data_IF_794885754482
#
_entry.id   IF_794885754482
#
_cell.length_a   1.000
_cell.length_b   1.000
_cell.length_c   1.000
_cell.angle_alpha   90.00
_cell.angle_beta   90.00
_cell.angle_gamma   90.00
#
_symmetry.space_group_name_H-M   'P 1'
#
loop_
_entity.id
_entity.type
_entity.pdbx_description
1 polymer ?
#
# COMPACT_ATOMS: atom_id res chain seq x y z
N UNK A 1 -25.12 39.65 3.97
CA UNK A 1 -24.51 37.71 2.70
C UNK A 1 -23.38 38.37 1.89
N UNK A 2 -21.99 37.70 2.94
CA UNK A 2 -20.39 38.17 1.69
C UNK A 2 -20.93 37.36 0.61
N UNK A 3 -20.55 37.53 -0.04
CA UNK A 3 -20.24 36.80 -1.49
C UNK A 3 -19.20 36.65 -1.69
N UNK A 4 -18.17 35.45 -1.39
CA UNK A 4 -16.98 35.22 -1.77
C UNK A 4 -16.97 35.06 -3.03
N UNK A 5 -16.12 35.51 -3.39
CA UNK A 5 -15.68 35.54 -5.17
C UNK A 5 -15.36 33.98 -5.25
N UNK A 6 -16.01 33.40 -6.38
CA UNK A 6 -16.42 31.88 -6.84
C UNK A 6 -14.86 31.93 -7.40
N UNK A 7 -13.48 31.34 -6.48
CA UNK A 7 -12.22 31.50 -6.68
C UNK A 7 -11.96 30.71 -8.46
N UNK A 8 -10.93 31.03 -9.33
CA UNK A 8 -9.71 30.47 -10.43
C UNK A 8 -10.81 29.40 -10.80
N UNK A 9 -10.72 28.36 -9.79
CA UNK A 9 -11.03 27.08 -10.07
C UNK A 9 -12.47 26.56 -10.68
N UNK A 10 -13.59 27.23 -10.99
CA UNK A 10 -14.38 27.09 -11.77
C UNK A 10 -14.41 27.38 -13.20
N UNK A 11 -13.03 27.79 -13.34
CA UNK A 11 -12.36 27.88 -14.93
C UNK A 11 -11.59 26.42 -15.87
N UNK A 12 -11.16 25.85 -14.34
CA UNK A 12 -10.29 24.49 -14.32
C UNK A 12 -10.94 23.53 -14.45
N UNK A 13 -12.61 23.83 -14.28
CA UNK A 13 -13.40 21.95 -13.56
C UNK A 13 -13.42 21.07 -15.21
N UNK A 14 -13.38 22.02 -16.04
CA UNK A 14 -13.18 20.98 -17.37
C UNK A 14 -11.67 20.09 -17.46
N UNK A 15 -10.95 21.00 -17.67
CA UNK A 15 -9.32 20.38 -17.54
C UNK A 15 -9.13 19.38 -16.94
N UNK A 16 -9.55 19.37 -15.28
CA UNK A 16 -9.97 18.64 -14.31
C UNK A 16 -10.36 16.54 -15.02
N UNK A 17 -12.38 17.46 -15.31
CA UNK A 17 -12.43 16.25 -15.64
C UNK A 17 -11.52 15.36 -17.08
N UNK A 18 -11.39 16.45 -17.70
CA UNK A 18 -10.72 15.55 -19.33
C UNK A 18 -9.41 15.16 -18.38
N UNK A 19 -8.77 15.49 -17.86
CA UNK A 19 -7.46 14.72 -17.20
C UNK A 19 -7.48 13.31 -16.50
N UNK A 20 -9.27 13.28 -15.69
CA UNK A 20 -9.87 11.81 -15.24
C UNK A 20 -10.20 10.68 -16.50
N UNK A 21 -10.85 11.61 -17.29
CA UNK A 21 -11.61 10.96 -18.58
C UNK A 21 -10.26 10.08 -19.12
N UNK A 22 -8.91 11.09 -19.52
CA UNK A 22 -7.89 10.94 -20.55
C UNK A 22 -7.08 9.51 -19.94
N UNK A 23 -7.00 9.14 -18.22
CA UNK A 23 -6.54 8.03 -17.85
C UNK A 23 -7.16 7.20 -16.89
N UNK A 24 -8.68 7.21 -17.41
CA UNK A 24 -9.36 6.46 -16.94
C UNK A 24 -9.62 6.16 -15.77
N UNK A 25 -9.23 7.05 -14.91
CA UNK A 25 -9.41 7.36 -13.41
C UNK A 25 -10.53 7.23 -12.94
N UNK A 26 -11.81 6.84 -12.07
CA UNK A 26 -13.29 6.85 -12.52
C UNK A 26 -13.10 7.63 -11.30
N UNK A 27 -12.30 8.01 -9.96
CA UNK A 27 -12.12 9.50 -9.22
C UNK A 27 -11.07 9.09 -8.95
N UNK A 28 -10.99 10.27 -8.15
CA UNK A 28 -9.99 11.60 -7.65
C UNK A 28 -8.81 10.44 -6.42
N UNK A 29 -9.94 9.36 -5.90
CA UNK A 29 -9.12 8.23 -4.67
C UNK A 29 -7.82 7.79 -5.36
N UNK A 30 -8.05 7.40 -6.40
CA UNK A 30 -7.06 6.42 -7.50
C UNK A 30 -5.85 7.28 -7.90
N UNK A 31 -6.09 8.31 -7.99
CA UNK A 31 -4.79 9.46 -8.43
C UNK A 31 -3.80 8.85 -7.33
N UNK A 32 -2.67 8.41 -8.12
CA UNK A 32 -1.36 8.14 -7.42
C UNK A 32 -0.62 9.58 -7.27
N UNK A 33 -0.20 9.96 -6.49
CA UNK A 33 1.13 10.86 -6.23
C UNK A 33 1.58 11.50 -6.96
N UNK A 34 2.17 11.09 -8.44
CA UNK A 34 2.44 11.23 -9.28
C UNK A 34 1.52 12.13 -10.26
N UNK A 35 0.19 11.16 -10.11
CA UNK A 35 -0.63 11.95 -10.96
C UNK A 35 -1.46 13.00 -10.56
N UNK A 36 -1.24 13.24 -8.95
CA UNK A 36 -1.77 14.69 -8.22
C UNK A 36 -0.90 15.47 -8.78
N UNK A 37 0.26 15.41 -8.87
CA UNK A 37 1.14 16.20 -9.51
C UNK A 37 1.07 16.75 -11.17
N UNK A 38 0.92 16.22 -11.51
CA UNK A 38 0.79 16.22 -13.15
C UNK A 38 -0.57 16.90 -13.57
N UNK A 39 -1.68 16.47 -12.09
CA UNK A 39 -2.87 17.11 -12.83
C UNK A 39 -2.94 18.87 -11.73
N UNK A 40 -1.86 18.74 -11.06
CA UNK A 40 -1.45 19.79 -10.45
C UNK A 40 -0.81 20.83 -11.18
N UNK A 41 0.26 20.07 -11.84
CA UNK A 41 0.84 21.22 -13.15
C UNK A 41 -0.19 21.99 -14.70
N UNK A 42 -1.23 21.03 -14.65
CA UNK A 42 -2.07 21.14 -15.45
C UNK A 42 -2.97 22.04 -15.19
N UNK A 43 -3.23 22.55 -13.98
CA UNK A 43 -4.14 23.48 -13.37
C UNK A 43 -3.59 24.76 -12.99
N UNK A 44 -2.65 24.73 -12.67
CA UNK A 44 -1.84 26.24 -12.99
C UNK A 44 -1.27 26.99 -11.61
N UNK A 45 -1.68 26.04 -10.58
CA UNK A 45 -1.09 26.57 -9.24
C UNK A 45 0.00 25.95 -8.86
N UNK A 46 0.96 27.00 -8.16
CA UNK A 46 2.35 26.98 -8.15
C UNK A 46 2.80 26.81 -7.02
N UNK A 47 4.03 26.78 -5.85
CA UNK A 47 4.40 25.01 -5.82
C UNK A 47 4.60 24.76 -4.38
N UNK A 48 4.04 25.29 -3.44
CA UNK A 48 3.97 25.30 -1.82
C UNK A 48 3.53 23.91 -1.55
N UNK A 49 4.26 23.32 -0.75
CA UNK A 49 3.14 22.23 0.29
C UNK A 49 2.01 22.82 0.86
N UNK A 50 1.88 23.59 1.40
CA UNK A 50 1.18 24.19 2.57
C UNK A 50 0.02 24.45 1.45
N UNK A 51 0.33 24.94 0.09
CA UNK A 51 -0.64 25.37 -0.67
C UNK A 51 -1.69 24.31 -1.14
N UNK A 52 -0.82 23.11 -1.15
CA UNK A 52 -1.38 21.70 -1.59
C UNK A 52 -1.61 21.09 -0.53
N UNK A 53 -1.77 20.74 0.61
CA UNK A 53 -2.62 21.20 2.21
C UNK A 53 -3.73 21.35 1.77
N UNK A 54 -4.00 22.95 1.78
CA UNK A 54 -5.06 23.99 1.71
C UNK A 54 -6.18 23.30 0.55
N UNK A 55 -5.70 22.67 -0.78
CA UNK A 55 -5.96 22.38 -1.66
C UNK A 55 -6.48 21.14 -1.75
N UNK A 56 -6.44 20.36 -1.09
CA UNK A 56 -6.54 18.87 -0.57
C UNK A 56 -7.74 18.93 0.19
N UNK A 57 -7.66 20.01 1.30
CA UNK A 57 -8.29 19.75 2.28
C UNK A 57 -9.90 20.78 2.18
N UNK A 58 -9.81 21.60 1.29
CA UNK A 58 -10.70 22.36 0.70
C UNK A 58 -11.68 22.26 -0.40
N UNK A 59 -11.09 20.96 -1.38
CA UNK A 59 -11.59 20.86 -2.42
C UNK A 59 -11.87 19.03 -2.28
N UNK A 60 -11.29 18.34 -1.50
CA UNK A 60 -11.53 16.99 -1.67
C UNK A 60 -12.44 16.68 -0.78
N UNK A 61 -11.86 16.98 0.56
CA UNK A 61 -12.69 16.98 2.33
C UNK A 61 -14.13 17.98 1.96
N UNK A 62 -14.57 18.81 1.62
CA UNK A 62 -15.68 19.06 1.24
C UNK A 62 -16.91 18.57 0.14
N UNK A 63 -16.65 18.37 -0.73
CA UNK A 63 -17.10 17.50 -1.51
C UNK A 63 -17.29 15.84 -1.68
N UNK A 64 -16.62 15.10 -0.12
CA UNK A 64 -16.92 13.80 0.59
C UNK A 64 -18.25 14.08 0.85
N UNK A 65 -19.33 12.78 0.33
CA UNK A 65 -20.09 12.06 0.83
C UNK A 65 -20.05 10.80 1.89
N UNK A 66 -20.82 10.28 2.49
CA UNK A 66 -20.83 9.31 3.87
C UNK A 66 -19.76 8.30 3.50
N UNK A 67 -19.05 7.64 2.32
CA UNK A 67 -18.50 6.60 2.34
C UNK A 67 -16.79 7.07 3.16
N UNK A 68 -16.93 7.70 4.01
CA UNK A 68 -15.62 8.39 4.75
C UNK A 68 -14.55 7.46 5.80
N UNK A 69 -15.43 6.35 6.18
CA UNK A 69 -14.99 5.40 6.93
C UNK A 69 -14.49 4.21 6.42
N UNK A 70 -14.84 3.90 5.29
CA UNK A 70 -13.86 2.66 4.39
C UNK A 70 -12.78 3.11 3.87
N UNK A 71 -12.48 4.31 3.50
CA UNK A 71 -11.15 4.47 2.66
C UNK A 71 -10.24 5.17 3.69
N UNK A 72 -10.19 5.45 4.51
CA UNK A 72 -9.37 6.25 5.28
C UNK A 72 -8.86 5.35 6.61
N UNK A 73 -9.50 4.54 6.48
CA UNK A 73 -9.25 3.59 7.82
C UNK A 73 -10.03 4.63 9.06
N UNK A 74 -8.98 4.34 10.16
CA UNK A 74 -9.22 5.06 11.57
C UNK A 74 -8.38 6.71 11.24
N UNK A 75 -7.54 6.69 10.45
CA UNK A 75 -6.57 8.11 10.10
C UNK A 75 -7.60 9.39 10.19
N UNK A 76 -7.11 10.40 10.62
CA UNK A 76 -7.48 11.77 10.67
C UNK A 76 -7.51 12.42 9.48
N UNK A 77 -8.20 13.17 8.70
CA UNK A 77 -8.63 13.68 7.73
C UNK A 77 -7.56 14.78 7.21
N UNK A 78 -6.93 15.38 8.36
CA UNK A 78 -5.38 15.90 8.28
C UNK A 78 -4.14 15.02 7.98
N UNK A 79 -4.23 13.82 8.67
CA UNK A 79 -2.94 12.85 8.72
C UNK A 79 -3.02 12.31 7.04
N UNK A 80 -4.23 12.46 7.08
CA UNK A 80 -3.91 11.67 5.20
C UNK A 80 -3.63 12.97 4.62
N UNK A 81 -4.35 13.71 4.72
CA UNK A 81 -4.04 14.74 3.44
C UNK A 81 -1.88 15.30 3.69
N UNK A 82 -1.46 15.42 5.02
CA UNK A 82 -0.26 15.59 5.45
C UNK A 82 0.79 14.25 4.63
N UNK A 83 0.11 12.89 4.66
CA UNK A 83 0.40 11.63 4.13
C UNK A 83 0.64 11.72 2.81
N UNK A 84 -0.17 12.16 2.22
CA UNK A 84 -0.31 12.39 0.61
C UNK A 84 0.60 13.25 0.30
N UNK A 85 0.76 14.65 0.64
CA UNK A 85 1.52 15.63 0.59
C UNK A 85 3.28 14.99 0.08
N UNK A 86 3.23 14.21 1.66
CA UNK A 86 4.62 14.65 1.95
C UNK A 86 5.32 13.08 0.87
N UNK A 87 4.74 12.31 0.44
CA UNK A 87 4.98 11.16 -0.49
C UNK A 87 5.29 11.52 -1.55
N UNK A 88 4.08 12.75 -2.47
CA UNK A 88 4.38 13.79 -3.77
C UNK A 88 5.70 14.68 -3.70
N UNK A 89 6.13 15.17 -2.51
CA UNK A 89 7.11 16.15 -2.45
C UNK A 89 8.67 14.94 -2.17
N UNK A 90 8.25 13.92 -1.44
CA UNK A 90 9.44 12.93 -1.50
C UNK A 90 9.70 11.83 -3.10
N UNK A 91 8.71 11.70 -3.98
CA UNK A 91 8.92 11.63 -5.04
C UNK A 91 9.52 12.29 -5.97
N UNK A 92 10.05 13.85 -6.05
CA UNK A 92 10.12 14.32 -6.60
C UNK A 92 11.58 14.52 -6.44
N UNK A 93 12.22 13.97 -5.22
CA UNK A 93 13.45 14.17 -5.05
C UNK A 93 14.35 12.95 -4.83
N UNK A 94 13.93 11.79 -5.34
CA UNK A 94 14.08 10.25 -5.91
C UNK A 94 14.40 10.34 -7.29
N UNK A 95 13.48 11.06 -8.31
CA UNK A 95 13.43 10.78 -9.96
C UNK A 95 14.39 11.64 -10.78
N UNK A 96 15.73 12.76 -9.92
CA UNK A 96 16.03 13.97 -10.76
C UNK A 96 17.10 13.58 -11.60
N UNK A 97 17.65 12.71 -10.85
CA UNK A 97 19.10 11.68 -11.61
C UNK A 97 19.18 10.40 -12.61
N UNK A 98 18.38 10.32 -13.37
CA UNK A 98 18.83 9.17 -14.68
C UNK A 98 17.88 9.58 -15.47
N UNK A 99 19.21 9.14 -17.09
CA UNK A 99 18.25 8.65 -18.34
C UNK A 99 18.59 10.09 -19.50
N UNK A 100 19.62 10.29 -19.68
CA UNK A 100 20.67 10.80 -20.85
C UNK A 100 21.37 9.66 -21.43
N UNK A 101 21.15 8.82 -22.36
CA UNK A 101 22.04 8.07 -22.81
C UNK A 101 22.57 8.65 -24.04
N UNK A 102 23.58 9.34 -23.99
CA UNK A 102 24.68 10.02 -25.20
C UNK A 102 25.55 8.58 -25.52
N UNK A 103 25.62 8.65 -26.81
CA UNK A 103 26.54 7.64 -27.56
C UNK A 103 28.24 7.65 -26.83
N UNK A 104 28.32 6.28 -27.44
CA UNK A 104 29.92 6.11 -27.19
C UNK A 104 31.05 6.26 -28.20
N UNK A 105 31.26 7.37 -27.90
CA UNK A 105 32.83 8.16 -28.72
C UNK A 105 33.87 7.64 -28.40
N UNK A 106 34.49 6.38 -28.50
CA UNK A 106 35.58 5.97 -28.39
C UNK A 106 37.43 6.98 -28.46
N UNK A 107 37.82 7.24 -27.34
CA UNK A 107 38.65 8.01 -27.45
C UNK A 107 39.75 7.45 -27.06
N UNK A 108 40.75 7.52 -27.54
CA UNK A 108 42.27 6.72 -27.62
C UNK A 108 42.85 7.60 -26.81
N UNK A 109 43.59 6.88 -25.66
CA UNK A 109 44.81 8.23 -24.87
C UNK A 109 45.74 8.44 -25.43
N UNK A 110 46.47 9.62 -25.19
CA UNK A 110 47.99 9.57 -25.68
C UNK A 110 48.66 9.25 -24.15
N UNK A 111 49.79 8.28 -24.28
CA UNK A 111 50.64 7.42 -23.66
C UNK A 111 51.60 8.56 -22.41
N UNK A 112 51.89 8.32 -21.74
CA UNK A 112 52.99 8.54 -20.56
C UNK A 112 54.25 9.35 -21.40
N UNK A 113 54.21 10.78 -20.49
CA UNK A 113 55.58 11.64 -20.66
C UNK A 113 56.01 11.79 -19.18
N UNK A 114 57.58 10.90 -18.96
CA UNK A 114 58.19 10.72 -18.17
C UNK A 114 59.02 11.52 -18.31
N UNK A 115 59.99 12.32 -17.74
CA UNK A 115 61.19 12.92 -17.74
C UNK A 115 61.21 14.19 -17.75
N UNK A 116 62.02 15.20 -16.26
CA UNK A 116 62.12 16.41 -16.70
C UNK A 116 63.05 17.00 -15.30
N UNK A 117 63.96 16.40 -15.43
CA UNK A 117 65.03 16.18 -14.41
C UNK A 117 66.12 18.01 -15.15
N UNK A 118 66.65 18.54 -14.14
CA UNK A 118 67.74 19.50 -14.27
C UNK A 118 68.00 20.19 -15.84
N UNK A 119 68.24 21.24 -15.39
CA UNK A 119 69.29 21.94 -15.85
C UNK A 119 69.01 23.57 -15.51
N UNK A 120 69.52 24.02 -15.00
CA UNK A 120 71.20 24.69 -15.07
C UNK A 120 70.79 26.67 -15.61
N UNK A 121 71.62 27.45 -14.70
CA UNK A 121 72.22 28.57 -15.40
C UNK A 121 72.29 29.66 -13.86
N UNK A 122 72.89 30.51 -13.96
CA UNK A 122 73.87 30.67 -13.97
C UNK A 122 74.06 32.30 -13.45
N UNK A 123 75.58 32.18 -12.37
CA UNK A 123 76.28 33.50 -11.47
C UNK A 123 75.93 34.35 -12.28
N UNK A 124 75.82 35.71 -11.99
CA UNK A 124 75.98 37.09 -12.76
C UNK A 124 76.47 37.63 -11.38
N UNK A 125 77.65 37.28 -11.34
CA UNK A 125 79.08 37.90 -10.80
C UNK A 125 79.72 38.85 -11.89
N UNK A 126 79.10 40.05 -12.17
CA UNK A 126 80.07 41.29 -12.66
C UNK A 126 81.03 42.27 -11.60
N UNK A 127 82.35 41.60 -12.43
CA UNK A 127 83.26 41.97 -11.17
C UNK A 127 83.81 43.19 -12.53
N UNK A 128 83.78 44.55 -11.87
CA UNK A 128 84.21 45.66 -12.87
C UNK A 128 86.19 45.73 -12.57
N UNK A 129 86.84 45.56 -12.85
CA UNK A 129 88.22 45.88 -12.91
C UNK A 129 88.30 46.32 -13.82
N UNK A 130 88.57 48.10 -14.18
CA UNK A 130 88.90 48.94 -15.14
C UNK A 130 90.29 49.51 -15.01
N UNK A 131 91.41 48.92 -15.42
CA UNK A 131 92.59 49.43 -15.43
C UNK A 131 93.62 51.08 -15.42
N UNK A 132 94.53 50.70 -14.71
CA UNK A 132 95.46 52.11 -14.58
C UNK A 132 95.92 52.48 -15.62
N UNK A 133 95.74 53.36 -16.43
CA UNK A 133 96.88 54.06 -17.29
C UNK A 133 97.90 55.54 -16.49
N UNK A 134 98.80 54.95 -16.64
CA UNK A 134 100.69 55.69 -16.46
C UNK A 134 100.83 56.58 -17.77
N UNK A 135 100.54 57.79 -17.34
CA UNK A 135 101.06 58.72 -18.46
C UNK A 135 101.82 59.47 -18.27
N UNK A 136 103.44 58.86 -18.19
CA UNK A 136 104.74 59.81 -17.89
C UNK A 136 105.04 60.36 -19.21
N UNK A 137 105.01 62.52 -18.85
CA UNK A 137 105.66 62.83 -19.79
C UNK A 137 106.84 63.31 -18.74
N UNK A 138 108.26 62.96 -19.50
CA UNK A 138 109.13 63.46 -19.23
C UNK A 138 109.50 64.71 -20.34
N UNK A 139 110.03 65.89 -20.13
CA UNK A 139 110.82 66.67 -21.29
C UNK A 139 111.23 67.57 -20.22
N UNK A 140 112.77 67.52 -20.43
CA UNK A 140 113.87 68.29 -20.43
C UNK A 140 114.00 69.73 -21.38
N UNK A 141 114.14 71.10 -21.04
CA UNK A 141 114.89 71.67 -22.01
C UNK A 141 115.71 72.56 -21.01
N UNK A 142 117.00 72.38 -21.16
CA UNK A 142 118.13 73.36 -20.67
C UNK A 142 118.28 74.25 -22.13
N UNK A 143 118.79 75.80 -21.62
CA UNK A 143 119.25 76.86 -22.19
C UNK A 143 120.09 77.58 -21.18
N UNK A 144 121.25 77.41 -21.88
CA UNK A 144 122.46 77.92 -20.86
C UNK A 144 123.16 79.66 -21.91
N UNK A 145 123.47 79.95 -21.11
CA UNK A 145 124.27 81.40 -21.45
C UNK A 145 124.42 82.55 -20.81
N UNK A 146 125.75 82.87 -20.15
CA UNK A 146 126.54 83.86 -20.79
C UNK A 146 126.01 85.33 -20.20
N UNK A 147 126.44 86.40 -20.00
CA UNK A 147 127.95 86.65 -19.40
C UNK A 147 127.95 88.09 -18.89
N UNK A 148 128.73 88.88 -18.08
CA UNK A 148 129.12 90.13 -17.98
C UNK A 148 128.17 91.43 -18.54
N UNK A 149 127.57 92.48 -17.54
CA UNK A 149 128.54 93.90 -17.71
C UNK A 149 128.10 94.39 -16.80
N UNK A 150 128.34 95.41 -16.18
CA UNK A 150 128.42 96.15 -14.88
C UNK A 150 128.06 97.62 -15.14
N UNK A 151 126.34 97.75 -14.77
CA UNK A 151 126.12 99.09 -15.37
C UNK A 151 124.21 99.35 -15.33
N UNK A 152 123.67 98.83 -14.28
CA UNK A 152 121.74 99.30 -14.70
C UNK A 152 121.39 98.92 -13.47
N UNK A 153 121.31 99.06 -12.43
CA UNK A 153 120.46 98.22 -10.53
C UNK A 153 119.28 99.00 -11.32
N UNK A 154 119.01 100.00 -11.33
CA UNK A 154 117.85 100.48 -11.99
C UNK A 154 116.40 99.25 -12.82
N UNK A 155 117.09 99.15 -14.27
CA UNK A 155 116.40 98.44 -15.12
C UNK A 155 116.33 97.03 -14.36
N UNK A 156 117.50 96.13 -13.69
CA UNK A 156 117.01 95.18 -13.13
C UNK A 156 115.57 94.69 -12.15
N UNK A 157 115.87 95.75 -11.38
CA UNK A 157 114.93 95.91 -10.29
C UNK A 157 113.89 96.28 -10.69
N UNK A 158 113.33 96.76 -11.91
CA UNK A 158 112.22 96.84 -12.44
C UNK A 158 111.77 95.72 -13.34
N UNK A 159 112.66 95.19 -14.28
CA UNK A 159 112.46 94.03 -14.35
C UNK A 159 112.32 92.38 -13.56
N UNK A 160 112.27 92.77 -12.22
CA UNK A 160 112.30 91.87 -11.68
C UNK A 160 111.10 91.70 -10.87
N UNK A 161 110.58 93.60 -10.18
CA UNK A 161 109.16 93.49 -9.88
C UNK A 161 108.36 93.27 -10.53
N UNK A 162 108.41 93.08 -12.15
CA UNK A 162 107.26 93.05 -13.11
C UNK A 162 107.33 91.34 -13.23
N UNK A 163 108.48 90.84 -12.97
CA UNK A 163 108.16 89.24 -13.11
C UNK A 163 107.67 88.25 -11.95
N UNK A 164 108.24 89.48 -10.49
CA UNK A 164 107.18 88.84 -9.43
C UNK A 164 105.73 89.57 -9.70
N UNK A 165 105.39 90.54 -10.39
CA UNK A 165 103.61 90.79 -10.27
C UNK A 165 103.00 89.84 -10.80
N UNK A 166 104.11 89.24 -12.46
CA UNK A 166 103.19 88.63 -13.18
C UNK A 166 103.29 87.00 -12.61
N UNK A 167 104.10 86.47 -11.92
CA UNK A 167 104.01 85.34 -10.75
C UNK A 167 102.91 85.71 -9.47
N UNK A 168 102.88 87.06 -8.89
CA UNK A 168 101.42 87.19 -8.37
C UNK A 168 100.53 86.83 -8.64
N UNK A 169 100.59 87.65 -10.03
CA UNK A 169 98.85 87.59 -10.89
C UNK A 169 98.93 85.79 -10.87
N UNK A 170 99.54 85.20 -11.69
CA UNK A 170 99.58 83.69 -11.57
C UNK A 170 98.78 82.69 -11.17
N UNK A 171 99.62 83.15 -9.76
CA UNK A 171 99.24 82.39 -8.12
C UNK A 171 97.95 83.20 -8.10
N UNK A 172 97.39 84.24 -8.07
CA UNK A 172 96.16 84.66 -7.74
C UNK A 172 95.13 83.65 -8.95
N UNK A 173 95.38 83.93 -9.94
CA UNK A 173 94.32 83.02 -11.04
C UNK A 173 94.44 81.45 -10.88
N UNK A 174 95.44 80.92 -10.24
CA UNK A 174 95.94 79.58 -9.75
C UNK A 174 94.72 79.15 -8.32
N UNK A 175 94.56 80.51 -7.37
CA UNK A 175 93.79 80.39 -6.11
C UNK A 175 92.40 80.86 -6.68
N UNK A 176 92.22 81.61 -7.43
CA UNK A 176 90.58 81.79 -8.33
C UNK A 176 89.89 80.57 -9.00
N UNK A 177 91.44 79.83 -9.60
CA UNK A 177 90.67 78.36 -10.15
C UNK A 177 90.29 77.38 -9.17
N UNK A 178 91.42 77.37 -8.07
CA UNK A 178 90.69 76.32 -6.77
C UNK A 178 90.02 77.08 -6.42
N UNK A 179 89.35 78.07 -6.13
CA UNK A 179 88.45 78.18 -5.10
C UNK A 179 87.00 77.98 -6.08
N UNK A 180 87.06 78.24 -7.33
CA UNK A 180 85.92 77.95 -8.35
C UNK A 180 85.58 75.94 -8.21
N UNK A 181 87.00 75.50 -8.19
CA UNK A 181 86.91 73.44 -8.32
C UNK A 181 86.26 73.49 -6.75
N UNK A 182 86.57 74.26 -5.96
CA UNK A 182 85.62 74.17 -4.42
C UNK A 182 84.24 74.15 -4.42
N UNK A 183 83.60 75.48 -4.86
CA UNK A 183 83.03 76.03 -5.05
C UNK A 183 81.49 74.62 -6.04
N UNK A 184 82.55 74.30 -7.34
CA UNK A 184 81.88 73.16 -7.79
C UNK A 184 81.55 71.99 -7.12
N UNK A 185 82.99 71.28 -6.41
CA UNK A 185 82.96 70.13 -5.79
C UNK A 185 81.42 70.77 -4.30
N UNK A 186 81.35 71.55 -3.99
CA UNK A 186 80.51 71.62 -2.29
C UNK A 186 78.86 71.71 -3.53
N UNK A 187 78.74 72.35 -4.09
CA UNK A 187 77.75 72.18 -4.93
C UNK A 187 77.69 70.56 -5.43
N UNK A 188 78.12 69.75 -5.61
CA UNK A 188 78.07 67.94 -6.23
C UNK A 188 78.14 67.22 -4.98
N UNK A 189 78.73 67.76 -3.99
CA UNK A 189 78.22 67.35 -2.70
C UNK A 189 77.16 67.91 -1.96
N UNK A 190 76.30 68.73 -2.22
CA UNK A 190 74.81 69.10 -1.80
C UNK A 190 73.55 68.12 -2.59
N UNK A 191 74.26 68.09 -4.08
CA UNK A 191 73.77 67.02 -4.86
C UNK A 191 73.08 66.12 -4.94
N UNK A 192 74.60 65.68 -3.83
CA UNK A 192 74.41 64.18 -3.55
C UNK A 192 73.94 63.41 -2.09
N UNK A 193 73.90 65.00 -1.20
CA UNK A 193 73.60 64.62 -0.34
C UNK A 193 71.60 64.67 -0.26
N UNK A 194 71.01 65.64 -1.03
CA UNK A 194 69.79 65.60 -1.91
C UNK A 194 69.24 64.10 -1.88
N UNK A 195 70.13 63.54 -3.21
CA UNK A 195 70.48 62.36 -4.18
C UNK A 195 69.89 61.40 -2.73
N UNK A 196 70.69 61.40 -1.60
CA UNK A 196 70.43 60.61 -0.52
C UNK A 196 69.20 60.45 0.54
N UNK A 197 69.14 61.84 0.85
CA UNK A 197 67.74 62.16 1.57
C UNK A 197 66.66 61.23 0.64
N UNK A 198 66.57 61.62 -0.84
CA UNK A 198 65.33 60.97 -1.54
C UNK A 198 65.49 59.02 -1.38
N UNK A 199 66.99 58.64 -1.65
CA UNK A 199 67.10 57.47 -1.70
C UNK A 199 66.48 56.95 0.22
N UNK A 200 66.50 57.86 1.30
CA UNK A 200 66.21 57.01 2.39
C UNK A 200 64.87 57.14 2.47
N UNK A 201 64.09 57.93 2.01
CA UNK A 201 62.67 57.91 1.85
C UNK A 201 62.38 57.17 0.71
N UNK A 202 62.62 56.88 -0.36
CA UNK A 202 62.51 55.60 -1.29
C UNK A 202 62.46 54.47 -0.40
N UNK A 203 63.85 54.44 0.40
CA UNK A 203 63.58 52.87 1.57
C UNK A 203 62.29 52.77 2.38
N UNK A 204 62.62 54.14 3.28
CA UNK A 204 61.53 53.92 4.18
C UNK A 204 60.28 53.24 3.87
N UNK A 205 59.68 53.85 2.50
CA UNK A 205 58.83 53.46 1.60
C UNK A 205 58.08 52.43 0.97
N UNK A 206 59.36 51.98 0.85
CA UNK A 206 59.30 50.13 0.62
C UNK A 206 59.09 49.36 1.91
N UNK A 207 59.90 49.56 2.71
CA UNK A 207 59.77 48.90 4.03
C UNK A 207 58.51 49.12 4.44
N UNK A 208 57.77 50.68 4.72
CA UNK A 208 56.06 50.25 5.18
C UNK A 208 55.12 49.46 4.34
N UNK A 209 55.85 49.67 2.72
CA UNK A 209 55.12 48.60 2.11
C UNK A 209 54.80 47.21 2.28
N UNK A 210 56.30 46.32 2.35
CA UNK A 210 56.33 45.13 2.72
C UNK A 210 55.72 45.11 4.68
N UNK A 211 55.89 45.80 5.43
CA UNK A 211 54.97 45.89 6.39
C UNK A 211 53.55 45.25 6.60
N UNK A 212 53.31 46.18 5.34
CA UNK A 212 51.93 46.52 5.11
C UNK A 212 51.02 44.62 4.60
N UNK A 213 52.26 44.21 3.69
CA UNK A 213 51.82 43.23 2.95
C UNK A 213 52.08 41.81 3.55
N UNK A 214 53.25 42.36 4.85
CA UNK A 214 53.15 41.19 5.71
C UNK A 214 51.88 40.71 6.48
N UNK A 215 51.32 42.32 7.14
CA UNK A 215 49.99 42.06 8.04
C UNK A 215 49.22 41.50 7.33
N UNK A 216 48.83 41.57 5.45
CA UNK A 216 47.78 41.17 4.75
C UNK A 216 48.28 39.80 4.80
N UNK A 217 49.54 39.13 4.39
CA UNK A 217 49.65 37.91 4.59
C UNK A 217 49.08 36.59 5.64
N UNK A 218 49.10 37.43 7.28
CA UNK A 218 49.22 37.29 7.84
C UNK A 218 47.40 36.97 8.51
N UNK A 219 46.88 38.03 7.99
CA UNK A 219 45.63 37.94 7.74
C UNK A 219 44.99 36.82 7.11
N UNK A 220 45.39 36.78 6.15
CA UNK A 220 45.10 35.47 5.12
C UNK A 220 45.15 34.32 5.88
N UNK A 221 46.75 34.07 6.56
CA UNK A 221 46.71 33.14 7.04
C UNK A 221 45.87 32.19 8.17
N UNK A 222 45.32 33.04 8.93
CA UNK A 222 44.37 32.96 9.93
C UNK A 222 43.38 32.23 9.63
N UNK A 223 42.50 33.74 7.92
CA UNK A 223 41.60 33.32 7.47
C UNK A 223 41.79 31.72 7.07
N UNK A 224 42.29 31.24 6.37
CA UNK A 224 42.93 29.99 5.88
C UNK A 224 42.61 29.17 7.61
N UNK A 225 43.11 29.14 8.31
CA UNK A 225 43.64 28.40 9.43
C UNK A 225 41.95 28.10 9.81
N UNK A 226 41.06 29.44 10.12
CA UNK A 226 39.65 28.83 10.82
C UNK A 226 38.99 28.65 9.44
N UNK A 227 39.02 28.41 8.05
CA UNK A 227 38.39 28.07 7.13
C UNK A 227 38.59 26.30 7.16
N UNK A 228 39.78 25.89 7.41
CA UNK A 228 40.38 24.83 7.71
C UNK A 228 39.86 23.66 9.00
N UNK A 229 39.72 24.80 10.58
CA UNK A 229 38.76 24.43 10.99
C UNK A 229 37.43 23.76 11.14
N UNK A 230 36.84 25.14 9.87
CA UNK A 230 35.51 24.87 9.98
C UNK A 230 35.25 23.69 8.96
N UNK A 231 36.36 23.31 8.25
CA UNK A 231 36.00 22.28 7.50
C UNK A 231 36.01 21.18 8.11
N UNK A 232 37.15 20.99 8.98
CA UNK A 232 37.22 19.49 9.76
C UNK A 232 35.83 19.79 10.47
N UNK A 233 35.28 20.09 11.32
CA UNK A 233 34.12 20.05 11.98
C UNK A 233 32.82 19.56 10.97
N UNK A 234 32.43 20.28 10.00
CA UNK A 234 31.64 19.38 8.85
C UNK A 234 32.35 18.21 8.28
N UNK A 235 33.05 17.77 8.28
CA UNK A 235 33.64 16.70 7.88
C UNK A 235 33.27 15.55 9.25
N UNK A 236 33.67 15.92 10.41
CA UNK A 236 33.10 15.45 11.68
C UNK A 236 31.66 15.34 12.10
N UNK A 237 31.06 16.33 11.66
CA UNK A 237 29.53 16.02 11.50
C UNK A 237 29.51 15.24 10.68
N UNK A 238 29.32 15.11 9.46
CA UNK A 238 29.30 14.35 8.46
C UNK A 238 29.32 12.86 8.67
N UNK A 239 30.32 12.23 9.08
CA UNK A 239 30.77 11.13 9.47
C UNK A 239 29.91 10.95 10.41
N UNK A 240 29.72 11.73 11.68
CA UNK A 240 28.56 11.18 12.15
C UNK A 240 27.12 10.72 12.08
N UNK A 241 26.78 11.62 11.30
CA UNK A 241 25.70 11.62 10.40
C UNK A 241 25.67 10.37 9.57
N UNK A 242 26.29 9.88 9.04
CA UNK A 242 26.89 9.19 8.16
C UNK A 242 26.02 7.99 8.78
N UNK A 243 26.81 7.83 10.04
CA UNK A 243 27.11 6.17 11.14
C UNK A 243 25.53 6.28 11.83
N UNK A 244 25.00 7.71 11.99
CA UNK A 244 23.62 7.49 12.50
C UNK A 244 22.41 7.10 11.57
N UNK A 245 22.80 7.14 10.49
CA UNK A 245 22.12 6.83 9.30
C UNK A 245 22.36 5.16 8.94
N UNK A 246 23.70 5.23 9.11
CA UNK A 246 24.08 3.28 9.05
C UNK A 246 22.93 2.73 9.93
N UNK A 247 23.50 3.13 11.33
CA UNK A 247 22.81 2.53 12.43
C UNK A 247 20.94 1.96 12.16
N UNK A 248 20.03 3.72 11.92
CA UNK A 248 19.30 3.45 11.32
C UNK A 248 19.05 2.56 10.54
N UNK A 249 19.46 2.08 9.59
CA UNK A 249 19.13 1.38 7.90
C UNK A 249 19.09 0.27 8.91
N UNK A 250 20.37 -0.20 9.33
CA UNK A 250 20.14 -1.94 10.00
C UNK A 250 19.28 -1.79 11.25
N UNK A 251 18.98 -1.11 12.14
CA UNK A 251 17.82 -1.03 13.17
C UNK A 251 16.48 -1.33 11.91
N UNK A 252 16.53 -0.53 10.89
CA UNK A 252 15.27 -0.97 10.25
C UNK A 252 15.22 -2.10 9.37
N UNK A 253 16.30 -2.89 8.80
CA UNK A 253 16.67 -3.46 7.95
C UNK A 253 15.98 -5.08 9.26
N UNK A 254 16.74 -4.98 10.56
CA UNK A 254 16.55 -5.70 11.27
C UNK A 254 14.80 -5.56 11.80
N UNK A 255 14.06 -4.86 11.61
CA UNK A 255 12.84 -5.27 11.55
C UNK A 255 11.63 -5.46 10.52
N UNK A 256 12.69 -5.35 9.12
CA UNK A 256 11.92 -6.38 8.12
C UNK A 256 12.26 -8.19 8.27
N UNK A 257 13.24 -8.05 8.57
CA UNK A 257 13.98 -9.27 8.49
C UNK A 257 12.98 -10.31 9.97
N UNK A 258 12.89 -9.70 10.91
CA UNK A 258 11.74 -10.10 11.69
C UNK A 258 10.31 -9.99 11.43
N UNK A 259 10.28 -9.09 10.53
CA UNK A 259 8.41 -9.15 9.80
C UNK A 259 8.55 -10.11 8.84
N UNK A 260 9.47 -10.24 8.12
CA UNK A 260 9.42 -11.51 7.07
C UNK A 260 9.20 -13.00 7.68
N UNK A 261 9.59 -13.23 9.06
CA UNK A 261 10.25 -14.50 9.47
C UNK A 261 8.40 -14.63 10.26
N UNK A 262 7.97 -13.94 10.69
CA UNK A 262 6.93 -14.06 11.00
C UNK A 262 6.00 -14.36 10.47
N UNK A 263 6.11 -13.43 9.27
CA UNK A 263 4.93 -14.10 7.98
C UNK A 263 5.36 -15.53 7.55
N UNK A 264 6.91 -15.90 7.34
CA UNK A 264 6.96 -16.92 6.77
C UNK A 264 6.21 -18.18 8.32
N UNK A 265 6.60 -17.86 9.42
CA UNK A 265 6.38 -18.86 10.48
C UNK A 265 4.15 -19.09 10.09
N UNK A 266 3.50 -18.07 10.14
CA UNK A 266 2.05 -17.69 9.56
C UNK A 266 2.01 -18.92 8.70
N UNK A 267 2.69 -18.43 7.47
CA UNK A 267 2.72 -19.14 5.92
C UNK A 267 2.29 -20.83 6.43
N UNK A 268 3.54 -21.53 7.35
CA UNK A 268 4.15 -22.45 7.21
C UNK A 268 2.50 -23.20 8.47
N UNK A 269 2.32 -22.53 9.24
CA UNK A 269 1.13 -22.89 10.69
C UNK A 269 0.00 -22.96 9.56
N UNK A 270 -0.48 -22.21 8.64
CA UNK A 270 -1.77 -21.67 7.54
C UNK A 270 -1.66 -22.92 7.13
N UNK A 271 -0.29 -23.34 6.42
CA UNK A 271 -0.16 -24.58 5.34
C UNK A 271 -0.47 -25.98 6.10
N UNK A 272 0.04 -26.05 7.55
CA UNK A 272 -0.51 -27.27 8.09
C UNK A 272 -1.96 -27.17 8.25
N UNK A 273 -2.21 -26.13 8.72
CA UNK A 273 -4.06 -26.20 8.93
C UNK A 273 -4.70 -26.61 7.78
N UNK A 274 -4.12 -26.17 6.46
CA UNK A 274 -4.71 -26.92 5.25
C UNK A 274 -4.31 -28.42 5.07
N UNK A 275 -2.98 -28.65 5.14
CA UNK A 275 -3.05 -30.44 5.24
C UNK A 275 -4.00 -30.70 6.06
N UNK A 276 -4.28 -30.42 7.52
CA UNK A 276 -5.14 -30.83 8.11
C UNK A 276 -6.67 -31.50 8.26
N UNK A 277 -7.03 -30.24 7.37
CA UNK A 277 -8.83 -29.97 6.53
C UNK A 277 -8.69 -30.87 5.69
N UNK A 278 -7.49 -31.41 4.51
CA UNK A 278 -7.22 -32.03 3.26
C UNK A 278 -7.64 -33.48 4.26
N UNK A 279 -6.59 -34.11 5.31
CA UNK A 279 -7.03 -35.22 5.89
C UNK A 279 -8.71 -35.42 6.35
N UNK A 280 -8.94 -34.49 6.89
CA UNK A 280 -10.64 -34.63 7.13
C UNK A 280 -11.42 -34.83 6.49
N UNK A 281 -11.29 -33.92 5.13
CA UNK A 281 -12.09 -33.99 3.83
C UNK A 281 -12.18 -35.63 3.33
N UNK A 282 -11.22 -35.98 2.99
CA UNK A 282 -10.47 -37.23 2.56
C UNK A 282 -11.61 -38.07 3.51
N UNK A 283 -11.51 -38.23 5.11
CA UNK A 283 -12.23 -39.07 6.03
C UNK A 283 -13.89 -38.95 5.80
N UNK A 284 -14.35 -37.81 5.54
CA UNK A 284 -15.47 -37.30 5.08
C UNK A 284 -16.28 -37.49 4.05
N UNK A 285 -15.25 -37.74 2.95
CA UNK A 285 -15.53 -38.17 1.65
C UNK A 285 -15.52 -39.88 1.72
N UNK A 286 -14.28 -40.37 2.35
CA UNK A 286 -14.75 -42.02 2.74
C UNK A 286 -15.99 -42.27 3.35
N UNK A 287 -16.50 -41.65 4.06
CA UNK A 287 -17.96 -42.59 5.04
C UNK A 287 -18.88 -41.93 4.25
N UNK A 288 -19.36 -40.50 3.19
CA UNK A 288 -19.79 -40.94 2.68
C UNK A 288 -20.15 -41.30 1.27
N UNK A 289 -19.12 -42.18 0.97
CA UNK A 289 -18.83 -43.17 -0.04
C UNK A 289 -19.18 -44.69 0.53
N UNK A 290 -19.13 -45.07 2.10
CA UNK A 290 -19.73 -46.07 2.79
C UNK A 290 -21.30 -45.89 2.91
N UNK A 291 -21.60 -44.59 3.28
CA UNK A 291 -23.19 -44.40 3.28
C UNK A 291 -24.04 -44.63 2.05
N UNK A 292 -23.49 -44.17 1.01
CA UNK A 292 -24.08 -43.90 -0.42
C UNK A 292 -23.88 -45.93 -0.63
N UNK A 293 -23.10 -46.46 -0.66
CA UNK A 293 -22.99 -48.12 -1.07
C UNK A 293 -23.94 -48.87 -0.12
N UNK A 294 -24.34 -48.36 1.27
CA UNK A 294 -25.17 -48.56 1.88
C UNK A 294 -26.49 -48.49 1.71
N UNK A 295 -27.08 -47.22 1.39
CA UNK A 295 -28.02 -47.03 0.52
C UNK A 295 -28.56 -47.59 -0.55
N UNK A 296 -27.59 -48.00 -1.76
CA UNK A 296 -27.51 -48.72 -2.70
C UNK A 296 -27.94 -50.35 -2.69
N UNK A 297 -27.31 -50.61 -1.50
CA UNK A 297 -27.95 -52.01 -1.13
C UNK A 297 -29.37 -52.11 -0.41
N UNK A 298 -29.50 -51.06 0.52
CA UNK A 298 -30.86 -50.77 0.62
C UNK A 298 -31.78 -50.61 -0.34
N UNK A 299 -31.85 -49.93 -1.40
CA UNK A 299 -32.38 -49.74 -2.28
C UNK A 299 -32.58 -51.29 -3.19
N UNK A 300 -32.03 -51.72 -3.39
CA UNK A 300 -31.78 -53.14 -3.98
C UNK A 300 -32.88 -54.53 -3.25
N UNK A 301 -32.82 -54.02 -1.88
CA UNK A 301 -33.13 -54.69 -0.91
C UNK A 301 -34.85 -54.34 -0.97
N UNK A 302 -35.13 -53.43 -0.99
CA UNK A 302 -36.62 -52.90 -1.12
C UNK A 302 -37.20 -52.80 -2.50
N UNK A 303 -36.44 -52.98 -3.88
CA UNK A 303 -36.44 -53.31 -4.99
C UNK A 303 -36.91 -55.11 -4.82
N UNK A 304 -36.52 -55.82 -4.28
CA UNK A 304 -36.64 -57.36 -3.71
C UNK A 304 -38.11 -57.50 -3.31
N UNK A 305 -37.90 -57.05 -2.14
CA UNK A 305 -39.28 -56.64 -1.39
C UNK A 305 -40.72 -56.69 -2.52
N UNK A 306 -40.49 -55.43 -2.85
CA UNK A 306 -41.49 -55.08 -3.80
C UNK A 306 -41.72 -55.69 -4.83
N UNK A 307 -41.12 -56.89 -5.61
CA UNK A 307 -41.55 -57.71 -6.67
C UNK A 307 -41.75 -58.95 -5.49
N UNK A 308 -41.50 -59.16 -4.32
CA UNK A 308 -42.41 -60.45 -3.73
C UNK A 308 -43.83 -59.99 -3.19
N UNK A 309 -43.80 -58.57 -2.90
CA UNK A 309 -45.14 -58.36 -2.75
C UNK A 309 -46.36 -57.94 -4.54
N UNK A 310 -45.41 -57.97 -4.96
CA UNK A 310 -46.29 -57.92 -6.53
C UNK A 310 -46.76 -59.64 -7.55
N UNK A 311 -45.66 -60.36 -6.69
CA UNK A 311 -45.92 -62.14 -6.88
C UNK A 311 -47.13 -62.67 -5.92
N UNK A 312 -46.62 -62.00 -4.73
CA UNK A 312 -47.81 -62.30 -4.05
C UNK A 312 -49.24 -61.38 -4.17
N UNK A 313 -49.97 -60.36 -4.82
CA UNK A 313 -50.28 -59.62 -5.47
C UNK A 313 -51.25 -60.60 -6.39
N UNK A 314 -50.36 -60.67 -7.55
CA UNK A 314 -50.76 -61.53 -8.31
C UNK A 314 -51.56 -63.53 -8.17
N UNK A 315 -50.89 -63.74 -6.70
CA UNK A 315 -51.62 -64.92 -6.60
C UNK A 315 -52.85 -64.81 -5.66
N UNK A 316 -53.04 -63.27 -5.35
CA UNK A 316 -54.36 -63.43 -4.02
C UNK A 316 -55.79 -63.50 -5.50
N UNK A 317 -54.81 -62.72 -6.70
CA UNK A 317 -56.03 -62.32 -8.04
C UNK A 317 -56.36 -63.83 -8.37
N UNK A 318 -55.32 -64.77 -8.58
CA UNK A 318 -55.48 -65.91 -8.90
C UNK A 318 -56.63 -66.35 -7.75
N UNK A 319 -56.27 -66.51 -6.67
CA UNK A 319 -57.52 -66.91 -5.64
C UNK A 319 -58.82 -66.35 -5.58
N UNK A 320 -58.34 -65.03 -6.14
CA UNK A 320 -59.99 -64.31 -6.05
C UNK A 320 -61.10 -64.90 -7.45
N UNK A 321 -60.30 -65.25 -8.43
CA UNK A 321 -61.04 -65.46 -9.58
C UNK A 321 -61.11 -67.05 -9.80
N UNK A 322 -60.42 -68.00 -8.91
CA UNK A 322 -61.08 -69.06 -8.64
C UNK A 322 -62.15 -69.23 -7.52
N UNK A 323 -62.61 -68.35 -6.87
CA UNK A 323 -63.57 -68.34 -5.85
C UNK A 323 -64.77 -67.57 -6.44
N UNK A 324 -64.50 -66.95 -7.08
CA UNK A 324 -65.66 -66.07 -8.40
C UNK A 324 -66.01 -67.44 -9.69
N UNK A 325 -65.23 -68.33 -9.57
CA UNK A 325 -65.49 -69.43 -10.63
C UNK A 325 -66.23 -70.39 -9.29
N UNK A 326 -66.10 -71.02 -8.22
CA UNK A 326 -66.47 -71.93 -7.36
C UNK A 326 -67.80 -71.08 -7.43
N UNK A 327 -68.07 -69.94 -6.85
CA UNK A 327 -69.47 -69.63 -6.71
C UNK A 327 -70.19 -69.16 -8.14
N UNK A 328 -69.66 -69.42 -8.88
CA UNK A 328 -70.21 -69.33 -10.29
C UNK A 328 -70.94 -70.85 -10.65
N UNK A 329 -70.51 -71.81 -9.90
CA UNK A 329 -70.42 -73.03 -10.49
C UNK A 329 -71.70 -73.62 -8.82
N UNK A 330 -71.60 -73.02 -7.56
CA UNK A 330 -72.56 -73.61 -7.34
C UNK A 330 -74.01 -72.81 -7.08
N UNK A 331 -73.58 -71.50 -7.85
CA UNK A 331 -74.83 -70.78 -8.23
C UNK A 331 -75.57 -71.56 -9.32
N UNK A 332 -75.20 -71.99 -10.22
CA UNK A 332 -75.56 -72.93 -11.59
C UNK A 332 -76.41 -74.43 -11.26
N UNK A 333 -75.33 -74.83 -9.78
CA UNK A 333 -76.09 -75.72 -9.24
C UNK A 333 -77.00 -76.02 -8.51
N UNK A 334 -77.64 -74.59 -7.71
CA UNK A 334 -78.32 -74.31 -6.89
C UNK A 334 -80.06 -74.21 -8.27
N UNK A 335 -79.81 -73.31 -9.04
CA UNK A 335 -80.56 -73.26 -10.32
C UNK A 335 -80.52 -74.27 -10.80
N UNK A 336 -79.40 -75.66 -10.81
CA UNK A 336 -80.40 -76.70 -11.40
C UNK A 336 -81.24 -77.68 -10.83
N UNK A 337 -80.63 -77.45 -9.26
CA UNK A 337 -81.99 -78.00 -8.09
C UNK A 337 -82.99 -77.92 -8.06
N UNK A 338 -83.34 -76.34 -8.35
CA UNK A 338 -84.31 -75.81 -7.90
C UNK A 338 -85.47 -75.63 -9.69
N UNK A 339 -84.68 -75.54 -10.28
CA UNK A 339 -85.71 -75.87 -11.42
C UNK A 339 -85.56 -77.77 -11.51
N UNK A 340 -84.93 -78.67 -10.52
CA UNK A 340 -85.85 -79.64 -10.83
C UNK A 340 -86.81 -79.87 -9.70
N UNK A 341 -86.79 -79.14 -8.67
CA UNK A 341 -87.70 -78.98 -7.60
C UNK A 341 -89.04 -78.57 -8.32
N UNK A 342 -88.91 -77.32 -8.92
CA UNK A 342 -89.75 -76.69 -9.95
C UNK A 342 -90.23 -77.73 -10.58
N UNK A 343 -89.64 -78.57 -11.58
CA UNK A 343 -90.25 -80.33 -12.07
C UNK A 343 -91.53 -80.68 -11.61
N UNK A 344 -90.57 -81.32 -10.24
CA UNK A 344 -91.02 -82.38 -9.06
C UNK A 344 -92.17 -81.55 -8.78
N UNK A 345 -92.27 -80.19 -8.44
CA UNK A 345 -93.60 -79.55 -7.83
C UNK A 345 -94.45 -79.12 -8.32
N UNK A 346 -94.51 -78.91 -9.94
CA UNK A 346 -95.16 -79.32 -11.14
C UNK A 346 -96.30 -80.48 -11.29
N UNK A 347 -95.20 -81.48 -11.27
CA UNK A 347 -95.63 -83.06 -10.93
C UNK A 347 -96.92 -83.34 -9.99
N UNK A 348 -96.55 -82.49 -8.67
CA UNK A 348 -97.06 -82.40 -7.54
C UNK A 348 -98.29 -81.25 -7.27
N UNK A 349 -99.24 -80.86 -8.00
CA UNK A 349 -100.56 -80.63 -7.71
C UNK A 349 -100.70 -80.07 -6.68
N UNK A 350 -100.14 -78.88 -5.53
CA UNK A 350 -100.85 -78.79 -4.16
C UNK A 350 -100.66 -76.81 -4.25
N UNK A 351 -102.14 -76.52 -4.52
CA UNK A 351 -102.09 -75.33 -4.12
C UNK A 351 -101.76 -74.85 -2.40
N UNK A 352 -100.50 -74.37 -2.66
CA UNK A 352 -100.37 -73.17 -1.16
C UNK A 352 -100.03 -72.18 -1.54
N UNK A 353 -100.78 -70.93 -1.64
CA UNK A 353 -100.35 -69.89 -1.45
C UNK A 353 -100.12 -70.01 0.29
N UNK A 354 -99.10 -68.81 0.26
CA UNK A 354 -98.94 -68.23 1.92
C UNK A 354 -97.72 -68.82 2.62
N UNK A 355 -96.60 -67.76 2.75
CA UNK A 355 -95.77 -67.72 3.72
C UNK A 355 -94.77 -67.03 3.35
N UNK A 356 -94.18 -66.20 4.83
CA UNK A 356 -92.56 -65.57 4.36
C UNK A 356 -93.05 -64.13 4.45
N UNK A 357 -93.48 -63.28 4.47
CA UNK A 357 -92.79 -61.97 5.37
C UNK A 357 -91.87 -62.01 6.07
N UNK A 358 -91.18 -61.00 6.44
CA UNK A 358 -90.59 -60.75 7.97
C UNK A 358 -88.88 -61.40 7.73
N UNK A 359 -88.47 -60.07 7.24
CA UNK A 359 -86.64 -59.60 7.64
C UNK A 359 -86.87 -58.01 7.68
N UNK A 360 -87.45 -57.62 8.90
CA UNK A 360 -87.03 -56.23 8.97
C UNK A 360 -85.71 -56.32 9.77
N UNK A 361 -84.54 -55.69 9.01
CA UNK A 361 -83.65 -55.29 9.57
C UNK A 361 -84.04 -54.06 10.57
N UNK A 362 -83.55 -54.46 11.68
CA UNK A 362 -83.23 -53.75 13.51
C UNK A 362 -82.83 -52.30 13.07
N UNK A 363 -83.12 -51.10 13.49
CA UNK A 363 -82.44 -50.20 13.10
C UNK A 363 -81.59 -50.12 14.46
N UNK A 364 -80.18 -50.21 14.12
CA UNK A 364 -78.80 -50.35 14.59
C UNK A 364 -78.96 -49.20 15.52
N UNK A 365 -79.07 -50.28 17.20
CA UNK A 365 -79.14 -48.99 18.18
C UNK A 365 -77.56 -48.49 18.58
N UNK A 366 -77.91 -47.34 18.16
CA UNK A 366 -76.54 -46.41 18.42
C UNK A 366 -76.73 -45.90 20.04
N UNK A 367 -76.06 -46.25 20.86
CA UNK A 367 -75.54 -45.61 22.39
C UNK A 367 -76.07 -44.49 22.56
N UNK A 368 -77.22 -43.95 23.19
CA UNK A 368 -77.50 -42.34 22.96
C UNK A 368 -76.85 -41.35 23.42
N UNK A 369 -75.19 -41.99 24.08
CA UNK A 369 -74.61 -41.09 24.12
C UNK A 369 -73.84 -40.71 23.00
N UNK A 370 -73.57 -41.56 22.31
CA UNK A 370 -72.74 -41.84 20.93
C UNK A 370 -73.48 -40.54 19.85
N UNK A 371 -74.57 -40.53 19.79
CA UNK A 371 -75.12 -39.60 18.60
C UNK A 371 -74.97 -38.21 19.09
N UNK A 372 -74.90 -37.71 20.51
CA UNK A 372 -74.38 -36.15 20.58
C UNK A 372 -72.95 -36.10 20.02
N UNK A 373 -72.01 -36.69 20.17
CA UNK A 373 -70.81 -36.25 19.48
C UNK A 373 -70.80 -36.76 18.11
N UNK A 374 -71.24 -37.16 17.46
CA UNK A 374 -71.62 -37.53 15.43
C UNK A 374 -72.20 -36.15 15.21
N UNK A 375 -73.39 -35.40 16.40
CA UNK A 375 -74.09 -34.09 16.03
C UNK A 375 -72.91 -33.08 16.11
N UNK A 376 -72.34 -33.17 17.37
CA UNK A 376 -71.24 -31.90 17.30
C UNK A 376 -70.08 -31.68 16.66
N UNK A 377 -69.66 -32.82 16.40
CA UNK A 377 -68.43 -32.64 15.01
C UNK A 377 -68.85 -32.64 13.88
N UNK A 378 -70.56 -32.62 13.62
CA UNK A 378 -70.47 -32.34 12.39
C UNK A 378 -71.43 -30.55 12.35
N UNK A 379 -71.35 -30.44 13.34
CA UNK A 379 -71.64 -28.78 13.39
C UNK A 379 -70.46 -27.70 13.90
N UNK A 380 -69.44 -28.23 14.48
CA UNK A 380 -68.45 -27.41 14.74
C UNK A 380 -66.89 -27.95 13.56
N UNK A 381 -66.72 -26.39 13.38
CA UNK A 381 -64.89 -26.15 12.04
C UNK A 381 -64.11 -26.41 13.51
N UNK A 382 -63.99 -26.56 14.36
CA UNK A 382 -62.57 -26.70 15.04
C UNK A 382 -63.08 -27.35 16.68
N UNK A 383 -62.31 -28.68 17.13
CA UNK A 383 -62.15 -29.10 17.79
C UNK A 383 -61.64 -28.87 19.13
N UNK A 384 -62.43 -28.01 20.11
CA UNK A 384 -61.64 -27.26 21.07
C UNK A 384 -60.86 -28.34 22.35
N UNK A 385 -59.71 -28.08 23.10
CA UNK A 385 -59.52 -28.81 24.43
C UNK A 385 -60.49 -29.35 25.18
N UNK A 386 -61.44 -28.56 25.11
CA UNK A 386 -62.66 -29.25 26.21
C UNK A 386 -63.55 -30.18 25.63
N UNK A 387 -63.63 -30.16 24.55
CA UNK A 387 -64.64 -31.04 23.52
C UNK A 387 -63.34 -32.31 23.35
N UNK A 388 -62.24 -32.45 23.98
CA UNK A 388 -61.11 -33.45 23.44
C UNK A 388 -61.15 -34.05 24.94
N UNK A 389 -61.51 -33.36 26.23
CA UNK A 389 -61.43 -33.95 27.26
C UNK A 389 -62.72 -34.87 27.57
N UNK A 390 -63.62 -33.72 27.22
CA UNK A 390 -65.34 -34.00 27.43
C UNK A 390 -65.69 -35.89 26.33
N UNK A 391 -64.90 -36.00 25.32
CA UNK A 391 -65.12 -37.26 24.67
C UNK A 391 -64.10 -38.41 25.19
N UNK A 392 -62.96 -37.90 25.52
CA UNK A 392 -62.05 -39.00 25.98
C UNK A 392 -63.15 -39.43 27.38
N UNK A 393 -63.47 -38.76 28.29
CA UNK A 393 -64.45 -38.65 29.53
C UNK A 393 -65.60 -39.90 29.07
N UNK A 394 -66.05 -39.68 28.19
CA UNK A 394 -67.41 -40.28 27.63
C UNK A 394 -67.12 -41.81 27.08
N UNK A 395 -65.59 -41.53 26.90
CA UNK A 395 -64.93 -43.26 25.97
C UNK A 395 -64.48 -43.77 27.55
N UNK A 396 -64.36 -43.42 28.57
CA UNK A 396 -63.54 -43.40 29.50
C UNK A 396 -65.01 -44.56 30.54
N UNK A 397 -65.83 -43.53 30.40
CA UNK A 397 -66.78 -43.86 30.92
C UNK A 397 -67.84 -45.50 30.34
N UNK A 398 -67.79 -45.29 29.10
CA UNK A 398 -67.84 -46.82 27.83
C UNK A 398 -66.78 -47.74 28.42
N UNK A 399 -65.82 -47.56 28.18
CA UNK A 399 -64.47 -48.63 28.81
C UNK A 399 -64.77 -49.52 29.97
N UNK A 400 -65.78 -48.85 31.02
CA UNK A 400 -66.30 -49.15 32.34
C UNK A 400 -66.66 -51.24 31.84
N UNK A 401 -66.94 -51.69 30.79
CA UNK A 401 -67.13 -52.73 30.14
C UNK A 401 -65.56 -53.48 29.82
N UNK A 402 -64.52 -54.16 30.85
CA UNK A 402 -63.83 -54.79 31.00
C UNK A 402 -63.03 -55.16 29.22
N UNK A 403 -63.73 -55.55 28.16
CA UNK A 403 -63.35 -55.97 27.02
C UNK A 403 -62.87 -54.98 25.88
N UNK A 404 -63.20 -54.07 26.35
CA UNK A 404 -62.61 -52.72 25.18
C UNK A 404 -61.75 -51.95 25.29
N UNK A 405 -60.97 -52.09 26.34
CA UNK A 405 -60.07 -51.11 27.03
C UNK A 405 -58.54 -51.59 25.64
N UNK A 406 -57.95 -52.54 25.22
CA UNK A 406 -57.07 -52.38 24.57
C UNK A 406 -57.17 -51.66 22.98
N UNK A 407 -58.54 -52.12 22.23
CA UNK A 407 -58.66 -51.48 21.28
C UNK A 407 -58.30 -49.73 21.38
N UNK A 408 -59.38 -49.47 22.29
CA UNK A 408 -59.51 -47.98 22.48
C UNK A 408 -58.18 -47.18 23.41
N UNK A 409 -57.20 -48.32 23.39
CA UNK A 409 -55.83 -47.26 23.42
C UNK A 409 -55.03 -47.27 22.27
N UNK A 410 -55.54 -48.28 21.92
CA UNK A 410 -54.83 -48.33 20.04
C UNK A 410 -55.33 -46.91 19.47
N UNK A 411 -56.85 -46.36 19.42
CA UNK A 411 -57.40 -45.32 18.92
C UNK A 411 -56.61 -44.06 19.85
N UNK A 412 -56.62 -44.00 21.09
CA UNK A 412 -55.54 -43.11 22.15
C UNK A 412 -54.11 -42.65 21.36
N UNK A 413 -54.08 -43.54 21.36
CA UNK A 413 -52.30 -43.73 20.63
C UNK A 413 -52.49 -43.20 19.30
N UNK A 414 -53.58 -43.25 18.54
CA UNK A 414 -53.38 -42.60 17.01
C UNK A 414 -53.99 -40.71 16.74
N UNK A 415 -54.78 -40.69 18.10
CA UNK A 415 -54.86 -39.18 18.61
C UNK A 415 -54.03 -38.65 18.86
N UNK A 416 -53.03 -39.02 19.95
CA UNK A 416 -52.11 -38.26 20.78
C UNK A 416 -50.94 -37.91 19.61
N UNK A 417 -50.68 -38.97 18.65
CA UNK A 417 -49.99 -38.72 17.57
C UNK A 417 -50.55 -37.62 16.49
N UNK A 418 -51.69 -36.97 16.23
CA UNK A 418 -52.10 -36.11 15.52
C UNK A 418 -52.88 -36.82 14.57
N UNK A 419 -52.99 -38.20 14.51
CA UNK A 419 -53.23 -39.17 13.62
C UNK A 419 -54.60 -39.23 13.22
N UNK A 420 -55.62 -38.24 13.14
CA UNK A 420 -56.93 -38.70 12.80
C UNK A 420 -58.25 -39.79 12.41
N UNK A 421 -57.41 -39.43 10.78
CA UNK A 421 -58.00 -40.83 10.31
C UNK A 421 -57.75 -42.03 10.22
N UNK A 422 -56.64 -42.46 11.13
CA UNK A 422 -56.60 -43.65 12.07
C UNK A 422 -56.86 -44.07 12.65
N UNK A 423 -57.04 -43.10 13.87
CA UNK A 423 -57.95 -42.90 14.85
C UNK A 423 -59.31 -43.49 14.94
N UNK A 424 -59.88 -42.61 13.81
CA UNK A 424 -61.49 -42.86 13.25
C UNK A 424 -61.63 -43.95 12.55
N UNK A 425 -61.00 -44.44 11.75
CA UNK A 425 -61.10 -46.25 11.13
C UNK A 425 -60.95 -47.02 12.29
N UNK A 426 -60.13 -47.42 13.67
CA UNK A 426 -60.25 -48.17 14.17
C UNK A 426 -61.41 -47.94 15.62
N UNK A 427 -62.13 -46.41 15.34
CA UNK A 427 -63.06 -46.37 15.98
C UNK A 427 -64.23 -47.05 15.65
N UNK A 428 -64.29 -46.80 14.31
CA UNK A 428 -65.46 -47.73 13.36
C UNK A 428 -65.34 -49.16 13.28
N UNK A 429 -64.49 -49.86 13.05
CA UNK A 429 -64.02 -51.24 13.22
C UNK A 429 -64.39 -51.19 14.81
N UNK A 430 -64.65 -51.35 15.91
CA UNK A 430 -65.17 -51.38 17.16
C UNK A 430 -66.29 -51.35 17.42
N UNK A 431 -66.90 -49.87 16.44
CA UNK A 431 -68.53 -50.45 16.62
C UNK A 431 -69.11 -50.52 15.77
N UNK A 432 -68.64 -51.50 15.01
CA UNK A 432 -69.30 -52.58 14.38
C UNK A 432 -70.42 -51.79 13.28
N UNK A 433 -70.05 -50.84 12.74
CA UNK A 433 -71.57 -50.22 11.69
C UNK A 433 -70.80 -49.07 10.90
N UNK A 434 -71.63 -49.26 9.45
CA UNK A 434 -71.32 -48.42 8.36
C UNK A 434 -70.96 -46.73 8.36
N UNK A 435 -69.81 -45.96 8.55
CA UNK A 435 -69.89 -44.85 7.82
C UNK A 435 -69.37 -44.47 6.50
N UNK A 436 -69.69 -43.54 5.82
CA UNK A 436 -69.59 -43.69 4.68
C UNK A 436 -68.29 -42.75 4.25
N UNK A 437 -67.33 -43.17 3.94
CA UNK A 437 -65.78 -42.70 3.66
C UNK A 437 -65.94 -41.32 3.44
N UNK A 438 -66.59 -40.77 2.25
CA UNK A 438 -67.04 -40.03 1.57
C UNK A 438 -67.45 -38.64 2.47
N UNK A 439 -67.86 -38.53 3.33
CA UNK A 439 -68.32 -37.72 4.34
C UNK A 439 -67.25 -36.99 5.46
N UNK A 440 -66.62 -37.76 5.50
CA UNK A 440 -65.25 -38.37 6.45
C UNK A 440 -63.73 -37.24 5.91
N UNK A 441 -64.07 -37.38 4.55
CA UNK A 441 -62.46 -36.89 3.97
C UNK A 441 -63.15 -35.07 3.39
N UNK A 442 -64.35 -35.18 3.41
CA UNK A 442 -64.90 -33.70 2.92
C UNK A 442 -64.50 -33.12 4.09
N UNK A 443 -64.75 -33.42 5.31
CA UNK A 443 -64.47 -32.25 6.55
C UNK A 443 -63.43 -31.93 6.61
N UNK A 444 -62.35 -33.28 6.85
CA UNK A 444 -60.67 -33.03 7.07
C UNK A 444 -60.15 -31.71 5.70
N UNK A 445 -61.12 -31.89 4.65
CA UNK A 445 -60.48 -30.71 3.48
C UNK A 445 -60.88 -29.40 4.03
N UNK A 446 -61.62 -29.29 5.01
CA UNK A 446 -62.01 -27.59 5.00
C UNK A 446 -61.58 -27.16 6.44
N UNK A 447 -60.84 -28.09 6.76
CA UNK A 447 -59.85 -27.43 8.06
C UNK A 447 -58.26 -27.62 7.77
#
# INVERSE_FOLDING_TARGET
MSSQPRGKWAANKSAYQAYLQKNKIESAYQLRPQQLLALFNITGVAPNKQQMKNFLQNCLLKYWGADRENLIGKKTKAAWVDEMVQDAYNCEVEGGEGGGEEEEATYEGPKEGKDGEKEGNEDMQSQMDVDQDDHQFANNTEVSGSAVETGGTLLREEAQVSRLSDQLRQRQFKIDDRERALEDREKALDEYEEHLVTRAVEISTREAEVDQQEILLSNKESGLKSSEQKLRKDKDSFRIDQENWEKCYRAKSGFLDESEERLRKKRNDDAEKLRALEVENKKVNLELREMTALLKEQSGLLADYAKVINEKQDEMEKKDEAIKQKDKEMKEMREAKEAKKAKEAKERNFDIEEASSALTLSPTFIPPNLQFWTSRLRASASVTAEDKSKFQQTCKDLCAKSTLVEELQGVNACWEKGQLVPALRKLKALVGGVWEEVKLVNIIYMT
#
